data_IF_246713931963
#
_entry.id   IF_246713931963
#
_cell.length_a   1.000
_cell.length_b   1.000
_cell.length_c   1.000
_cell.angle_alpha   90.00
_cell.angle_beta   90.00
_cell.angle_gamma   90.00
#
_symmetry.space_group_name_H-M   'P 1'
#
loop_
_entity.id
_entity.type
_entity.pdbx_description
1 polymer ?
#
# COMPACT_ATOMS: atom_id res chain seq x y z
N UNK A 1 -1.45 -0.37 -21.90
CA UNK A 1 -1.57 -0.90 -20.54
C UNK A 1 -2.23 0.56 -19.95
N UNK A 2 -3.29 0.82 -19.08
CA UNK A 2 -4.16 2.00 -18.47
C UNK A 2 -3.03 2.27 -17.96
N UNK A 3 -2.37 3.85 -17.69
CA UNK A 3 -1.89 4.43 -17.01
C UNK A 3 -2.50 5.70 -16.61
N UNK A 4 -2.57 6.29 -15.19
CA UNK A 4 -3.34 7.43 -14.82
C UNK A 4 -2.48 8.50 -14.27
N UNK A 5 -2.23 9.61 -14.48
CA UNK A 5 -1.34 10.54 -13.57
C UNK A 5 -1.64 10.60 -12.25
N UNK A 6 -1.13 10.09 -11.45
CA UNK A 6 -1.25 10.37 -9.56
C UNK A 6 -1.43 11.42 -9.60
N UNK A 7 -3.16 11.82 -9.08
CA UNK A 7 -2.91 12.87 -7.97
C UNK A 7 -2.71 13.38 -6.97
N UNK A 8 -2.07 12.04 -5.99
CA UNK A 8 -1.34 12.49 -4.97
C UNK A 8 -0.10 11.68 -4.36
N UNK A 9 0.47 11.20 -3.63
CA UNK A 9 1.86 10.83 -3.46
C UNK A 9 1.53 10.42 -2.06
N UNK A 10 2.29 8.97 -1.32
CA UNK A 10 2.04 8.55 -0.13
C UNK A 10 3.57 7.78 0.36
N UNK A 11 3.76 8.17 2.16
CA UNK A 11 5.34 7.21 2.29
C UNK A 11 4.52 6.31 2.85
N UNK A 12 4.71 4.92 2.74
CA UNK A 12 4.18 3.94 3.81
C UNK A 12 6.10 3.73 4.19
N UNK A 13 5.74 3.20 6.02
CA UNK A 13 7.61 2.76 5.79
C UNK A 13 7.06 1.55 6.77
N UNK A 14 7.62 0.61 6.89
CA UNK A 14 7.59 -0.72 7.34
C UNK A 14 9.01 -0.99 8.37
N UNK A 15 9.07 -1.65 9.53
CA UNK A 15 10.70 -1.42 10.05
C UNK A 15 10.73 -2.79 10.93
N UNK A 16 11.69 -2.81 11.73
CA UNK A 16 11.73 -3.97 12.21
C UNK A 16 10.50 -4.27 13.66
N UNK A 17 10.10 -3.09 14.44
CA UNK A 17 9.19 -3.20 15.19
C UNK A 17 7.94 -3.43 14.19
N UNK A 18 6.93 -3.61 15.07
CA UNK A 18 5.43 -3.55 14.57
C UNK A 18 4.94 -2.32 14.19
N UNK A 19 4.58 -2.05 13.46
CA UNK A 19 3.58 -1.13 13.06
C UNK A 19 3.86 -0.54 11.48
N UNK A 20 3.20 0.57 11.13
CA UNK A 20 3.40 1.31 10.01
C UNK A 20 3.67 2.32 10.23
N UNK A 21 4.58 3.57 9.95
CA UNK A 21 4.83 4.57 10.15
C UNK A 21 4.78 5.03 11.57
N UNK A 22 5.25 4.30 12.58
CA UNK A 22 5.79 4.39 13.57
C UNK A 22 4.06 4.25 14.66
N UNK A 23 3.00 4.10 14.10
CA UNK A 23 1.86 3.63 14.51
C UNK A 23 1.64 1.78 14.56
N UNK A 24 0.88 1.39 15.79
CA UNK A 24 0.21 0.07 15.66
C UNK A 24 -1.29 0.29 15.06
N UNK A 25 -1.58 -1.05 14.74
CA UNK A 25 -3.10 -0.49 14.39
C UNK A 25 -4.02 -0.70 15.38
N UNK A 26 -5.26 0.84 15.00
CA UNK A 26 -5.99 1.08 15.60
C UNK A 26 -7.35 0.74 14.62
N UNK A 27 -8.52 0.30 15.42
CA UNK A 27 -9.73 -0.47 14.64
C UNK A 27 -10.16 1.10 14.27
N UNK A 28 -10.21 2.31 15.15
CA UNK A 28 -10.84 3.27 15.18
C UNK A 28 -9.98 4.35 14.72
N UNK A 29 -9.09 4.27 13.87
CA UNK A 29 -8.16 4.93 13.35
C UNK A 29 -8.40 4.90 11.57
N UNK A 30 -8.49 5.68 10.77
CA UNK A 30 -8.26 5.96 9.04
C UNK A 30 -6.99 6.46 8.97
N UNK A 31 -6.13 5.41 8.33
CA UNK A 31 -4.54 6.17 8.13
C UNK A 31 -4.47 6.41 6.93
N UNK A 32 -5.38 6.23 5.65
CA UNK A 32 -5.45 6.74 4.40
C UNK A 32 -6.69 7.06 4.36
N UNK A 33 -7.21 8.10 3.31
CA UNK A 33 -8.35 8.72 2.22
C UNK A 33 -8.26 8.78 1.12
N UNK A 34 -8.69 7.99 0.29
CA UNK A 34 -8.23 7.96 -0.91
C UNK A 34 -9.97 8.51 -1.51
N UNK A 35 -9.90 8.73 -3.14
CA UNK A 35 -10.85 8.30 -3.78
C UNK A 35 -10.91 7.08 -5.34
N UNK A 36 -11.94 6.80 -5.14
CA UNK A 36 -12.92 5.71 -5.78
C UNK A 36 -12.35 6.07 -7.45
N UNK A 37 -11.41 5.80 -8.23
CA UNK A 37 -11.18 5.67 -9.36
C UNK A 37 -9.90 6.89 -9.50
N UNK A 38 -9.62 6.99 -8.49
CA UNK A 38 -7.83 7.79 -8.72
C UNK A 38 -6.94 6.50 -9.03
N UNK A 39 -5.74 7.28 -9.17
CA UNK A 39 -4.04 6.78 -9.27
C UNK A 39 -3.34 7.76 -7.98
N UNK A 40 -2.68 7.16 -7.36
CA UNK A 40 -1.85 7.75 -6.33
C UNK A 40 -0.63 6.86 -6.66
N UNK A 41 0.72 7.28 -6.11
CA UNK A 41 2.06 7.13 -5.64
C UNK A 41 2.22 7.20 -4.83
N UNK A 42 2.31 5.43 -4.10
CA UNK A 42 2.94 5.08 -2.96
C UNK A 42 4.36 4.43 -3.02
N UNK A 43 5.25 5.25 -1.82
CA UNK A 43 6.76 4.98 -1.87
C UNK A 43 6.30 4.41 -0.52
N UNK A 44 7.34 2.87 -0.89
CA UNK A 44 7.04 2.22 0.25
C UNK A 44 8.33 1.46 0.76
N UNK A 45 9.00 1.65 2.13
CA UNK A 45 10.03 1.62 2.72
C UNK A 45 9.91 0.05 3.82
N UNK A 46 10.91 -0.91 3.26
CA UNK A 46 11.15 -1.29 4.64
C UNK A 46 12.86 -1.70 4.84
N UNK A 47 12.98 -1.60 6.50
CA UNK A 47 14.39 -1.63 6.79
C UNK A 47 14.82 -2.98 7.38
N UNK A 48 13.34 -3.83 7.51
CA UNK A 48 13.73 -5.77 7.54
C UNK A 48 12.77 -6.20 6.18
N UNK A 49 13.41 -6.64 5.49
CA UNK A 49 12.68 -7.08 4.09
C UNK A 49 11.64 -7.78 4.38
N UNK A 50 10.28 -7.48 4.07
CA UNK A 50 9.48 -7.98 4.13
C UNK A 50 7.95 -7.93 2.91
N UNK A 51 7.04 -8.87 2.72
CA UNK A 51 6.27 -8.42 2.06
C UNK A 51 5.39 -7.40 2.18
N UNK A 52 4.42 -6.57 1.41
CA UNK A 52 3.55 -5.76 1.58
C UNK A 52 2.17 -5.59 0.71
N UNK A 53 1.54 -5.84 1.22
CA UNK A 53 -0.33 -6.27 0.76
C UNK A 53 -0.83 -5.13 0.98
N UNK A 54 -1.80 -4.63 -0.33
CA UNK A 54 -2.77 -3.51 -0.23
C UNK A 54 -4.23 -4.18 -0.47
N UNK A 55 -5.40 -4.52 0.78
CA UNK A 55 -6.34 -4.48 -0.69
C UNK A 55 -7.45 -3.77 -1.07
N UNK A 56 -8.52 -3.77 -1.80
CA UNK A 56 -9.05 -3.56 -2.54
C UNK A 56 -8.74 -2.26 -3.76
N UNK A 57 -7.34 -2.80 -3.99
CA UNK A 57 -6.91 -1.94 -5.20
C UNK A 57 -5.91 -2.70 -6.55
N UNK A 58 -5.28 -2.33 -7.09
CA UNK A 58 -4.37 -3.07 -7.67
C UNK A 58 -3.40 -1.52 -8.11
N UNK A 59 -2.26 -2.47 -8.03
CA UNK A 59 -0.56 -0.98 -8.60
C UNK A 59 -0.16 -2.12 -9.75
N UNK A 60 0.85 -1.27 -10.14
CA UNK A 60 1.88 -1.55 -10.84
C UNK A 60 3.18 -1.19 -10.30
N UNK A 61 4.06 -1.97 -10.03
CA UNK A 61 5.49 -1.34 -9.45
C UNK A 61 6.29 -0.60 -10.63
N UNK A 62 6.67 0.65 -10.01
CA UNK A 62 7.71 1.69 -11.15
C UNK A 62 8.63 1.60 -11.04
N UNK A 63 9.53 1.67 -9.51
CA UNK A 63 10.57 1.27 -9.64
C UNK A 63 10.88 0.43 -8.37
N UNK A 64 12.04 -0.13 -8.33
CA UNK A 64 12.72 -1.10 -6.82
C UNK A 64 14.34 -0.20 -6.49
N UNK A 65 14.42 0.58 -5.40
CA UNK A 65 15.44 0.68 -5.04
C UNK A 65 16.19 1.51 -6.25
N UNK A 66 15.53 2.76 -7.03
CA UNK A 66 15.99 3.73 -8.07
C UNK A 66 16.08 2.65 -9.71
N UNK A 67 15.95 1.42 -9.27
CA UNK A 67 15.75 0.87 -10.92
C UNK A 67 14.68 0.24 -11.32
N UNK A 68 14.88 0.10 -12.70
CA UNK A 68 13.43 -0.54 -13.34
C UNK A 68 13.02 -1.83 -12.26
N UNK A 69 11.52 -2.21 -12.61
CA UNK A 69 11.64 -3.43 -11.79
C UNK A 69 11.48 -4.93 -13.47
N UNK A 70 11.95 -5.91 -13.02
CA UNK A 70 11.90 -6.98 -13.73
C UNK A 70 10.68 -7.06 -14.06
N UNK A 71 10.91 -7.91 -15.56
CA UNK A 71 9.81 -7.90 -16.72
C UNK A 71 8.50 -8.68 -15.92
N UNK A 72 8.25 -9.65 -14.79
CA UNK A 72 7.58 -10.68 -14.27
C UNK A 72 7.08 -9.71 -13.44
N UNK A 73 7.78 -8.72 -12.97
CA UNK A 73 6.96 -7.49 -12.21
C UNK A 73 6.31 -6.60 -12.28
N UNK A 74 6.36 -6.33 -13.73
CA UNK A 74 5.88 -5.25 -14.34
C UNK A 74 3.90 -5.06 -14.83
N UNK A 75 3.83 -6.55 -14.11
CA UNK A 75 2.08 -6.49 -14.36
C UNK A 75 1.39 -6.28 -13.30
N UNK A 76 0.09 -5.95 -13.15
CA UNK A 76 -0.97 -5.89 -12.15
C UNK A 76 -0.39 -6.64 -10.51
N UNK A 77 -0.75 -6.07 -9.63
CA UNK A 77 -0.17 -6.79 -8.68
C UNK A 77 -0.93 -6.18 -7.34
N UNK A 78 -1.53 -6.86 -6.12
CA UNK A 78 -1.51 -6.41 -4.81
C UNK A 78 -0.29 -6.44 -3.66
N UNK A 79 0.01 -7.21 -3.76
CA UNK A 79 1.41 -7.80 -3.19
C UNK A 79 2.80 -7.39 -3.52
N UNK A 80 3.58 -6.73 -3.06
CA UNK A 80 5.26 -6.39 -3.29
C UNK A 80 6.23 -6.87 -2.24
N UNK A 81 7.30 -7.72 -2.54
CA UNK A 81 8.76 -7.84 -1.94
C UNK A 81 9.20 -6.45 -1.63
N UNK A 82 9.01 -5.96 -0.42
CA UNK A 82 9.84 -4.63 -0.24
C UNK A 82 11.11 -5.02 0.78
N UNK A 83 12.64 -4.89 -0.37
CA UNK A 83 14.11 -4.71 0.21
C UNK A 83 14.53 -3.47 0.15
N UNK A 84 14.22 -2.53 1.29
CA UNK A 84 14.94 -1.21 0.88
C UNK A 84 13.63 -0.32 0.45
N UNK A 85 13.37 -0.05 -1.04
CA UNK A 85 12.60 0.80 -1.44
C UNK A 85 11.41 0.69 -2.70
N UNK A 86 10.42 0.47 -2.64
CA UNK A 86 9.57 0.54 -4.15
C UNK A 86 8.80 1.82 -4.18
N UNK A 87 8.46 1.97 -5.48
CA UNK A 87 7.48 2.85 -5.85
C UNK A 87 6.46 1.72 -6.58
N UNK A 88 5.13 2.12 -6.03
CA UNK A 88 4.08 1.88 -6.37
C UNK A 88 3.04 2.76 -7.75
N UNK A 89 2.30 2.25 -8.52
CA UNK A 89 1.72 3.24 -8.78
C UNK A 89 -0.06 2.47 -8.70
N UNK A 90 -0.75 2.73 -8.19
CA UNK A 90 -1.91 2.02 -7.00
C UNK A 90 -3.02 2.75 -7.97
N UNK A 91 -4.14 1.82 -8.13
CA UNK A 91 -5.53 2.64 -8.71
C UNK A 91 -6.49 1.66 -7.59
N UNK A 92 -7.41 3.05 -7.08
CA UNK A 92 -8.32 2.73 -6.16
C UNK A 92 -9.30 2.39 -6.56
N UNK A 93 -9.90 0.93 -7.15
CA UNK A 93 -11.10 0.44 -7.99
C UNK A 93 -12.23 0.19 -7.47
N UNK A 94 -11.63 -0.13 -5.79
CA UNK A 94 -13.01 0.03 -5.41
C UNK A 94 -13.13 0.45 -3.98
N UNK A 95 -14.48 0.79 -3.29
CA UNK A 95 -14.91 1.82 -2.48
C UNK A 95 -14.80 1.00 -1.27
N UNK A 96 -14.91 1.50 -0.15
CA UNK A 96 -14.86 0.88 1.52
C UNK A 96 -15.62 2.15 2.38
N UNK A 97 -15.83 1.60 3.63
CA UNK A 97 -16.09 2.50 4.58
C UNK A 97 -16.21 2.58 5.88
N UNK A 98 -15.74 3.88 6.71
CA UNK A 98 -15.55 3.66 8.20
C UNK A 98 -15.47 2.71 8.94
N UNK A 99 -16.46 2.08 8.63
CA UNK A 99 -16.55 0.61 9.36
C UNK A 99 -16.25 -0.32 8.91
N UNK A 100 -16.24 -0.62 7.69
CA UNK A 100 -15.35 -1.42 6.58
C UNK A 100 -14.47 -1.18 5.92
N UNK A 101 -13.30 -0.62 6.23
CA UNK A 101 -11.94 -0.10 5.29
C UNK A 101 -11.34 -1.23 4.78
N UNK A 102 -10.49 -0.77 3.77
CA UNK A 102 -9.56 -1.61 3.35
C UNK A 102 -8.15 -1.65 4.18
N UNK A 103 -7.69 -2.83 4.15
CA UNK A 103 -6.25 -3.01 4.83
C UNK A 103 -4.78 -2.69 3.99
N UNK A 104 -3.93 -2.03 4.53
CA UNK A 104 -2.75 -2.32 4.01
C UNK A 104 -1.59 -3.00 5.07
N UNK A 105 -0.73 -3.61 4.61
CA UNK A 105 -0.47 -4.62 6.01
C UNK A 105 1.23 -5.05 5.28
N UNK A 106 2.12 -5.91 6.58
CA UNK A 106 2.74 -6.71 6.20
C UNK A 106 2.08 -7.92 5.80
N UNK A 107 2.77 -8.34 4.95
CA UNK A 107 2.22 -9.89 4.53
C UNK A 107 3.01 -11.03 5.99
N UNK A 108 4.47 -10.02 6.68
CA UNK A 108 4.42 -11.46 7.90
C UNK A 108 3.58 -11.65 8.63
N UNK A 109 2.96 -12.50 8.92
CA UNK A 109 1.48 -12.90 9.29
C UNK A 109 2.02 -12.29 10.93
N UNK A 110 2.96 -12.71 11.65
CA UNK A 110 3.80 -12.15 12.93
C UNK A 110 3.71 -10.43 13.15
N UNK A 111 3.94 -10.24 12.40
CA UNK A 111 3.97 -8.79 12.20
C UNK A 111 2.63 -8.21 12.29
N UNK A 112 2.00 -8.60 11.21
CA UNK A 112 0.36 -7.94 11.15
C UNK A 112 -0.31 -8.32 12.17
N UNK A 113 -0.39 -9.07 12.63
CA UNK A 113 -1.02 -9.86 14.35
C UNK A 113 -0.67 -8.99 15.05
N UNK A 114 1.07 -8.43 15.44
CA UNK A 114 1.48 -7.30 15.97
C UNK A 114 1.06 -5.78 16.01
N UNK A 115 0.39 -5.50 14.80
CA UNK A 115 -0.50 -4.22 14.53
C UNK A 115 0.13 -3.55 13.13
N UNK A 116 1.24 -4.26 12.46
CA UNK A 116 1.87 -3.90 11.16
C UNK A 116 0.46 -3.97 10.29
N UNK A 117 -0.17 -3.01 10.29
CA UNK A 117 -2.21 -2.85 9.58
C UNK A 117 -2.53 -1.63 9.69
N UNK A 118 -2.62 -0.50 8.76
CA UNK A 118 -3.40 0.11 8.42
C UNK A 118 -4.07 0.56 7.86
N UNK A 119 -5.19 0.95 8.15
CA UNK A 119 -6.87 1.03 7.70
C UNK A 119 -6.97 1.95 6.35
N UNK A 120 -7.56 1.63 5.52
CA UNK A 120 -7.89 3.01 3.86
C UNK A 120 -9.20 2.87 4.18
N UNK A 121 -9.67 4.36 3.78
CA UNK A 121 -11.01 4.89 3.56
C UNK A 121 -11.24 4.70 1.94
N UNK A 122 -11.88 4.18 0.94
CA UNK A 122 -11.34 4.95 -0.43
C UNK A 122 -13.12 5.40 -0.54
N UNK A 123 -13.09 6.78 -0.61
CA UNK A 123 -14.68 7.57 -1.08
C UNK A 123 -15.40 7.01 -2.13
N UNK A 124 -16.28 5.93 -2.25
CA UNK A 124 -16.75 6.06 -3.53
C UNK A 124 -17.02 7.15 -4.33
N UNK A 125 -17.13 6.53 -6.13
CA UNK A 125 -17.17 7.63 -6.83
C UNK A 125 -18.55 8.06 -6.90
N UNK A 126 -18.84 9.88 -6.98
CA UNK A 126 -20.24 10.06 -7.17
C UNK A 126 -20.82 9.50 -8.74
#
# INVERSE_FOLDING_TARGET
IMSGAPVRSRDISLGDDPGINGQLWDVNRIDITAQQGTWERWTVRADMPQSFHIEGVSFLIRNVNGAMPFPEDRGWKDTVWVDGQVELLVYYGQPSWPHFPFYFNSQTLEMADRGSIGQMLVNPAS
#
